data_IF_451731916292
#
_entry.id   IF_451731916292
#
_cell.length_a   1.000
_cell.length_b   1.000
_cell.length_c   1.000
_cell.angle_alpha   90.00
_cell.angle_beta   90.00
_cell.angle_gamma   90.00
#
_symmetry.space_group_name_H-M   'P 1'
#
loop_
_entity.id
_entity.type
_entity.pdbx_description
1 polymer ?
#
# COMPACT_ATOMS: atom_id res chain seq x y z
N UNK A 1 -17.69 3.64 -0.70
CA UNK A 1 -17.15 2.88 0.12
C UNK A 1 -18.17 1.67 -0.46
N UNK A 2 -17.46 0.41 -0.10
CA UNK A 2 -18.59 -0.97 -0.17
C UNK A 2 -17.83 -2.31 -0.91
N UNK A 3 -17.01 -2.18 -2.11
CA UNK A 3 -16.52 -3.60 -2.38
C UNK A 3 -15.25 -4.16 -2.14
N UNK A 4 -14.18 -3.35 -1.60
CA UNK A 4 -12.68 -3.92 -1.08
C UNK A 4 -12.72 -3.16 0.13
N UNK A 5 -11.43 -4.29 0.99
CA UNK A 5 -11.07 -4.46 2.12
C UNK A 5 -10.08 -3.04 1.18
N UNK A 6 -9.10 -2.41 1.97
CA UNK A 6 -7.88 -1.66 1.73
C UNK A 6 -7.03 -1.81 2.99
N UNK A 7 -5.92 -2.44 2.93
CA UNK A 7 -4.70 -2.55 3.18
C UNK A 7 -3.67 -0.95 3.34
N UNK A 8 -3.27 -0.42 4.34
CA UNK A 8 -2.09 0.27 4.17
C UNK A 8 -0.97 -0.32 5.17
N UNK A 9 0.29 -0.17 4.45
CA UNK A 9 1.59 -1.11 4.96
C UNK A 9 3.02 -0.29 4.35
N UNK A 10 4.01 -0.82 5.02
CA UNK A 10 5.28 -0.64 4.55
C UNK A 10 6.16 -1.90 4.26
N UNK A 11 6.68 -2.31 3.28
CA UNK A 11 7.47 -3.56 3.19
C UNK A 11 8.77 -3.69 2.66
N UNK A 12 9.72 -4.46 2.87
CA UNK A 12 11.36 -3.99 2.36
C UNK A 12 11.21 -3.71 1.00
N UNK A 13 11.79 -2.57 0.20
CA UNK A 13 11.92 -2.39 -0.95
C UNK A 13 13.24 -3.46 -1.37
N UNK A 14 12.50 -4.17 -2.85
CA UNK A 14 12.93 -5.28 -3.40
C UNK A 14 14.51 -4.68 -3.98
N UNK A 15 14.92 -3.21 -4.22
CA UNK A 15 15.94 -2.52 -4.69
C UNK A 15 17.20 -3.39 -4.42
N UNK A 16 18.22 -3.64 -5.04
CA UNK A 16 19.37 -3.94 -4.43
C UNK A 16 20.28 -2.59 -4.41
N UNK A 17 19.57 -1.27 -4.33
CA UNK A 17 20.46 -0.06 -4.67
C UNK A 17 20.50 0.62 -3.17
N UNK A 18 21.50 0.07 -1.90
CA UNK A 18 21.62 0.37 -1.09
C UNK A 18 21.60 1.97 -0.42
N UNK A 19 21.43 2.84 -1.41
CA UNK A 19 21.61 4.32 -1.44
C UNK A 19 20.21 4.74 -1.13
N UNK A 20 18.78 3.39 -1.69
CA UNK A 20 17.57 3.93 -1.76
C UNK A 20 17.21 3.39 -0.43
N UNK A 21 16.09 4.03 0.04
CA UNK A 21 15.18 3.87 1.23
C UNK A 21 14.52 2.05 1.48
N UNK A 22 15.55 1.69 2.42
CA UNK A 22 15.11 -0.05 2.45
C UNK A 22 13.32 -0.30 2.99
N UNK A 23 12.75 0.81 2.67
CA UNK A 23 10.96 0.63 2.70
C UNK A 23 9.88 1.16 1.93
N UNK A 24 9.35 0.74 1.48
CA UNK A 24 8.71 1.01 0.92
C UNK A 24 7.14 1.15 1.12
N UNK A 25 6.25 2.55 1.05
CA UNK A 25 4.79 2.37 1.60
C UNK A 25 4.11 2.09 0.24
N UNK A 26 2.85 1.04 0.65
CA UNK A 26 1.96 0.56 0.03
C UNK A 26 0.50 0.83 0.29
N UNK A 27 -0.36 0.80 -0.44
CA UNK A 27 -2.06 0.47 -0.30
C UNK A 27 -2.18 -0.93 -1.32
N UNK A 28 -2.92 -2.11 -0.81
CA UNK A 28 -3.17 -2.82 -1.21
C UNK A 28 -5.02 -3.05 -1.22
N UNK A 29 -5.62 -3.88 -1.88
CA UNK A 29 -7.07 -3.85 -1.70
C UNK A 29 -7.22 -5.32 -2.24
N UNK A 30 -8.57 -6.06 -1.57
CA UNK A 30 -8.99 -7.33 -1.62
C UNK A 30 -10.54 -6.99 -2.27
N UNK A 31 -11.20 -7.89 -3.17
CA UNK A 31 -12.33 -7.63 -2.54
C UNK A 31 -13.06 -8.37 -2.02
N UNK A 32 -14.26 -8.10 -1.38
CA UNK A 32 -14.86 -8.48 0.20
C UNK A 32 -15.47 -9.59 -0.51
N UNK A 33 -15.65 -10.20 -1.16
CA UNK A 33 -16.31 -11.39 -2.07
C UNK A 33 -15.17 -12.18 -2.46
N UNK A 34 -14.01 -11.99 -2.41
CA UNK A 34 -13.16 -12.95 -3.04
C UNK A 34 -13.39 -14.25 -2.46
N UNK A 35 -13.46 -15.30 -3.32
CA UNK A 35 -13.89 -16.46 -2.79
C UNK A 35 -12.37 -17.67 -3.17
N UNK A 36 -11.27 -16.80 -3.24
CA UNK A 36 -9.95 -17.31 -3.47
C UNK A 36 -10.35 -17.97 -5.08
N UNK A 37 -8.83 -18.32 -5.57
CA UNK A 37 -8.83 -19.13 -7.04
C UNK A 37 -9.29 -20.44 -6.96
N UNK A 38 -8.91 -21.00 -8.36
CA UNK A 38 -9.47 -22.10 -8.42
C UNK A 38 -8.33 -23.39 -8.01
N UNK A 39 -9.71 -24.79 -7.70
CA UNK A 39 -8.39 -25.86 -7.09
C UNK A 39 -7.03 -25.95 -7.29
N UNK A 40 -7.02 -25.56 -8.57
CA UNK A 40 -5.48 -25.80 -8.90
C UNK A 40 -4.85 -24.87 -8.76
N UNK A 41 -5.26 -23.32 -8.54
CA UNK A 41 -4.31 -22.25 -8.45
C UNK A 41 -5.45 -21.23 -6.94
N UNK A 42 -4.27 -20.86 -6.39
CA UNK A 42 -4.47 -19.78 -5.19
C UNK A 42 -5.82 -20.69 -4.22
N UNK A 43 -6.13 -21.66 -3.84
CA UNK A 43 -7.30 -22.33 -3.42
C UNK A 43 -6.74 -21.40 -1.61
N UNK A 44 -7.92 -21.52 -0.71
CA UNK A 44 -7.84 -20.12 0.31
C UNK A 44 -6.87 -19.52 -0.14
N UNK A 45 -6.51 -18.68 -1.22
CA UNK A 45 -5.74 -17.71 -1.16
C UNK A 45 -6.13 -16.64 -1.68
N UNK A 46 -5.94 -14.87 -1.59
CA UNK A 46 -6.71 -13.82 -2.02
C UNK A 46 -6.28 -13.99 -3.50
N UNK A 47 -7.23 -14.54 -4.24
CA UNK A 47 -7.26 -14.37 -5.88
C UNK A 47 -7.54 -12.47 -6.73
N UNK A 48 -7.78 -11.66 -5.68
CA UNK A 48 -7.54 -10.10 -5.98
C UNK A 48 -7.12 -9.55 -5.58
N UNK A 49 -6.02 -9.79 -5.09
CA UNK A 49 -5.22 -9.02 -4.08
C UNK A 49 -4.59 -8.04 -5.20
N UNK A 50 -4.21 -6.95 -4.87
CA UNK A 50 -3.82 -5.75 -5.84
C UNK A 50 -2.95 -4.55 -4.40
N UNK A 51 -1.47 -4.49 -4.55
CA UNK A 51 -0.76 -3.62 -3.93
C UNK A 51 -0.36 -2.59 -5.25
N UNK A 52 -0.17 -0.90 -5.00
CA UNK A 52 0.19 0.30 -5.52
C UNK A 52 1.01 0.47 -4.35
N UNK A 53 2.32 1.73 -4.78
CA UNK A 53 3.31 2.40 -4.31
C UNK A 53 2.38 4.09 -3.66
N UNK A 54 2.64 3.88 -2.56
CA UNK A 54 1.87 5.37 -2.34
C UNK A 54 3.45 6.62 -2.25
N UNK A 55 3.22 7.21 -2.68
CA UNK A 55 3.85 8.29 -2.99
C UNK A 55 3.47 9.81 -2.12
N UNK A 56 5.17 9.94 -1.25
CA UNK A 56 4.91 11.53 -0.63
C UNK A 56 5.86 11.66 -0.77
N UNK A 57 6.05 13.04 -1.24
CA UNK A 57 7.35 13.50 -1.66
C UNK A 57 7.62 14.96 -1.68
N UNK A 58 8.54 16.33 -1.90
CA UNK A 58 8.42 16.99 -1.95
C UNK A 58 9.59 17.49 -3.28
N UNK A 59 9.08 17.44 -4.61
CA UNK A 59 9.97 17.12 -5.33
C UNK A 59 11.08 18.09 -5.81
N UNK A 60 10.99 19.33 -5.14
CA UNK A 60 11.86 20.44 -5.50
C UNK A 60 12.98 20.43 -4.35
N UNK A 61 12.78 19.78 -3.22
CA UNK A 61 13.61 19.46 -2.52
C UNK A 61 14.54 17.97 -2.37
N UNK A 62 13.76 17.60 -3.52
CA UNK A 62 13.82 15.92 -3.73
C UNK A 62 14.50 14.91 -2.14
N UNK A 63 13.24 15.30 -1.83
CA UNK A 63 12.97 14.63 -0.45
C UNK A 63 11.45 13.49 -0.56
N UNK A 64 11.77 12.37 0.07
CA UNK A 64 11.32 11.78 -0.44
C UNK A 64 10.53 10.60 1.13
N UNK A 65 9.42 10.44 1.58
CA UNK A 65 8.51 10.27 2.32
C UNK A 65 7.92 8.80 2.61
N UNK A 66 9.21 7.41 2.38
CA UNK A 66 8.68 5.95 1.93
C UNK A 66 8.31 5.46 3.43
N UNK A 67 7.95 6.06 4.60
CA UNK A 67 7.84 4.86 5.64
C UNK A 67 6.30 5.87 6.10
N UNK A 68 5.31 5.15 6.02
CA UNK A 68 4.39 5.75 6.10
C UNK A 68 4.04 4.84 7.89
N UNK A 69 3.91 5.84 8.71
CA UNK A 69 3.10 5.39 9.97
C UNK A 69 2.17 5.52 10.39
N UNK A 70 1.29 6.48 9.95
CA UNK A 70 -0.55 6.05 10.37
C UNK A 70 -1.51 6.50 8.70
N UNK A 71 -2.71 6.47 8.85
CA UNK A 71 -3.47 6.29 8.11
C UNK A 71 -4.92 7.15 8.37
N UNK A 72 -5.54 8.01 8.38
CA UNK A 72 -7.19 8.23 8.53
C UNK A 72 -7.90 8.41 7.52
N UNK A 73 -8.57 7.48 7.40
CA UNK A 73 -10.20 7.47 5.83
C UNK A 73 -10.92 8.58 6.39
N UNK A 74 -11.41 9.59 5.26
CA UNK A 74 -12.19 10.31 6.11
C UNK A 74 -13.70 9.81 5.92
N UNK A 75 -14.55 10.37 6.91
CA UNK A 75 -15.56 9.59 6.51
C UNK A 75 -16.35 10.24 5.67
N UNK A 76 -16.30 11.59 5.41
CA UNK A 76 -16.87 12.44 4.47
C UNK A 76 -15.69 12.33 3.10
N UNK A 77 -16.30 12.19 1.63
CA UNK A 77 -15.45 12.23 0.84
C UNK A 77 -14.56 10.91 0.40
N UNK A 78 -13.94 10.62 -0.60
CA UNK A 78 -13.17 9.71 -1.28
C UNK A 78 -11.44 10.11 -1.12
N UNK A 79 -11.20 10.72 0.27
CA UNK A 79 -10.11 11.11 1.36
C UNK A 79 -9.46 10.08 1.91
N UNK A 80 -8.25 10.14 1.78
CA UNK A 80 -7.54 9.42 2.64
C UNK A 80 -5.95 9.58 3.13
N UNK A 81 -6.22 10.28 3.86
CA UNK A 81 -5.07 11.11 4.66
C UNK A 81 -3.43 9.95 5.16
N UNK A 82 -2.52 10.30 4.94
CA UNK A 82 -1.39 9.33 5.77
C UNK A 82 -0.32 10.50 6.04
N UNK A 83 0.23 10.17 7.47
CA UNK A 83 1.34 10.31 7.74
C UNK A 83 3.02 9.19 7.26
N UNK A 84 3.82 10.18 6.55
CA UNK A 84 4.87 9.14 6.47
C UNK A 84 6.18 10.52 6.76
N UNK A 85 7.26 9.25 7.22
CA UNK A 85 8.46 9.67 7.57
C UNK A 85 9.57 9.58 6.89
N UNK A 86 10.44 10.28 7.01
CA UNK A 86 11.78 9.95 5.99
C UNK A 86 12.64 8.62 7.29
N UNK A 87 14.21 8.65 6.55
CA UNK A 87 14.63 8.51 7.32
C UNK A 87 15.61 8.74 8.18
#
# INVERSE_FOLDING_TARGET
MGEHVLFFFRERNLAENLDVDPWISRVARVCKNDRGGSRFQLQNKWATFLKARLLCNIPSENAHFNRIQDVFVAQCGDRVYGIFQSN
#
